data_IF_279648558158
#
_entry.id   IF_279648558158
#
_cell.length_a   1.000
_cell.length_b   1.000
_cell.length_c   1.000
_cell.angle_alpha   90.00
_cell.angle_beta   90.00
_cell.angle_gamma   90.00
#
_symmetry.space_group_name_H-M   'P 1'
#
loop_
_entity.id
_entity.type
_entity.pdbx_description
1 polymer ?
#
# COMPACT_ATOMS: atom_id res chain seq x y z
N UNK A 1 -8.08 -9.59 10.50
CA UNK A 1 -7.50 -8.39 9.65
C UNK A 1 -8.75 -8.32 8.45
N UNK A 2 -8.93 -6.62 9.05
CA UNK A 2 -9.78 -6.51 8.06
C UNK A 2 -9.42 -5.47 6.71
N UNK A 3 -10.06 -6.35 5.68
CA UNK A 3 -9.66 -5.50 4.75
C UNK A 3 -10.46 -4.38 4.29
N UNK A 4 -10.10 -2.86 3.59
CA UNK A 4 -10.48 -1.57 3.80
C UNK A 4 -10.43 -1.03 1.90
N UNK A 5 -11.47 -0.11 1.84
CA UNK A 5 -11.28 0.34 0.16
C UNK A 5 -10.24 1.59 0.20
N UNK A 6 -10.75 2.13 1.31
CA UNK A 6 -9.99 3.79 1.75
C UNK A 6 -9.16 3.91 3.03
N UNK A 7 -8.49 4.56 2.83
CA UNK A 7 -8.12 5.74 4.41
C UNK A 7 -9.41 6.00 5.55
N UNK A 8 -10.03 6.89 4.26
CA UNK A 8 -11.52 7.16 5.26
C UNK A 8 -12.58 6.30 5.67
N UNK A 9 -12.17 5.36 5.38
CA UNK A 9 -13.29 3.93 6.08
C UNK A 9 -12.30 3.56 7.29
N UNK A 10 -10.99 3.40 7.09
CA UNK A 10 -10.40 3.10 8.22
C UNK A 10 -9.84 4.22 9.47
N UNK A 11 -9.91 5.67 9.30
CA UNK A 11 -10.16 6.53 10.30
C UNK A 11 -12.14 5.99 10.90
N UNK A 12 -12.86 6.03 9.95
CA UNK A 12 -13.78 5.93 10.70
C UNK A 12 -14.15 4.58 11.75
N UNK A 13 -13.19 3.22 11.39
CA UNK A 13 -13.11 2.20 11.75
C UNK A 13 -12.52 2.35 13.41
N UNK A 14 -11.80 3.21 13.18
CA UNK A 14 -10.87 3.69 14.36
C UNK A 14 -11.80 3.82 15.28
N UNK A 15 -12.37 5.25 15.06
CA UNK A 15 -13.11 6.16 16.04
C UNK A 15 -14.68 5.59 16.57
N UNK A 16 -14.69 3.84 16.00
CA UNK A 16 -15.80 3.44 16.76
C UNK A 16 -15.65 2.90 18.06
N UNK A 17 -16.20 3.22 18.51
CA UNK A 17 -15.78 2.63 20.12
C UNK A 17 -16.86 1.67 20.76
N UNK A 18 -18.16 1.19 19.75
CA UNK A 18 -19.29 0.47 20.16
C UNK A 18 -19.99 -0.06 19.22
N UNK A 19 -19.91 -1.39 19.31
CA UNK A 19 -20.76 -2.24 18.44
C UNK A 19 -21.81 -2.66 18.86
N UNK A 20 -23.12 -2.07 18.11
CA UNK A 20 -24.33 -3.06 18.73
C UNK A 20 -24.46 -2.89 20.26
N UNK A 21 -23.95 -1.88 21.09
CA UNK A 21 -23.89 -1.67 22.44
C UNK A 21 -22.08 -2.15 22.87
N UNK A 22 -22.00 -3.16 22.42
CA UNK A 22 -20.67 -3.69 22.75
C UNK A 22 -19.44 -2.92 22.96
N UNK A 23 -19.03 -2.67 23.93
CA UNK A 23 -17.57 -1.78 23.74
C UNK A 23 -16.26 -2.30 23.21
N UNK A 24 -16.04 -2.19 22.07
CA UNK A 24 -14.85 -2.08 21.05
C UNK A 24 -13.80 -1.39 21.18
N UNK A 25 -12.81 -2.04 20.70
CA UNK A 25 -10.70 -1.11 20.89
C UNK A 25 -10.56 -1.71 19.30
N UNK A 26 -10.30 -0.71 18.30
CA UNK A 26 -9.89 -0.80 16.90
C UNK A 26 -8.13 -0.13 16.82
N UNK A 27 -6.99 -0.98 17.06
CA UNK A 27 -5.85 -0.42 17.02
C UNK A 27 -5.75 -0.81 15.57
N UNK A 28 -4.89 -0.30 15.18
CA UNK A 28 -3.93 -0.39 13.87
C UNK A 28 -2.69 -1.17 14.21
N UNK A 29 -2.54 -2.47 13.26
CA UNK A 29 -1.49 -3.56 13.34
C UNK A 29 -0.22 -2.73 12.70
N UNK A 30 1.00 -2.94 13.65
CA UNK A 30 2.24 -2.09 12.72
C UNK A 30 2.50 -2.88 11.63
N UNK A 31 2.92 -4.44 11.60
CA UNK A 31 3.46 -5.36 10.99
C UNK A 31 2.84 -6.06 10.21
N UNK A 32 1.29 -6.14 10.40
CA UNK A 32 -0.09 -7.24 9.08
C UNK A 32 -0.82 -5.92 8.62
N UNK A 33 -0.52 -4.68 8.93
CA UNK A 33 -1.09 -3.50 7.94
C UNK A 33 -0.37 -3.55 6.61
N UNK A 34 -0.63 -4.20 5.40
CA UNK A 34 -0.27 -4.23 3.72
C UNK A 34 -0.98 -3.17 3.23
N UNK A 35 -0.10 -2.70 2.36
CA UNK A 35 -1.60 -1.93 1.56
C UNK A 35 -1.06 -2.06 -0.41
N UNK A 36 -1.57 -2.34 -1.20
CA UNK A 36 -0.73 -1.97 -2.86
C UNK A 36 -0.91 -0.97 -3.72
N UNK A 37 0.09 -0.16 -3.83
CA UNK A 37 0.06 0.86 -4.10
C UNK A 37 0.54 0.82 -6.06
N UNK A 38 0.48 1.88 -6.83
CA UNK A 38 1.24 1.68 -8.08
C UNK A 38 1.86 3.35 -7.81
N UNK A 39 3.39 3.03 -8.57
CA UNK A 39 4.21 4.76 -8.57
C UNK A 39 4.37 4.34 -9.43
N UNK A 40 4.38 5.40 -10.90
CA UNK A 40 4.96 6.14 -11.68
C UNK A 40 6.34 6.64 -11.72
N UNK A 41 7.06 6.16 -11.72
CA UNK A 41 8.70 7.07 -12.09
C UNK A 41 9.14 6.52 -13.25
N UNK A 42 10.04 7.27 -13.77
CA UNK A 42 11.03 7.14 -14.44
C UNK A 42 12.89 6.73 -14.12
N UNK A 43 12.86 7.29 -13.00
CA UNK A 43 13.96 6.45 -12.42
C UNK A 43 14.27 5.09 -11.75
N UNK A 44 13.04 4.65 -11.53
CA UNK A 44 12.11 3.14 -11.23
C UNK A 44 12.45 2.21 -12.48
N UNK A 45 12.52 3.14 -13.48
CA UNK A 45 12.54 1.89 -14.85
C UNK A 45 13.94 1.05 -15.20
N UNK A 46 14.66 1.34 -14.68
CA UNK A 46 16.00 0.40 -14.74
C UNK A 46 16.28 -0.40 -13.31
N UNK A 47 15.96 0.04 -12.34
CA UNK A 47 15.66 -0.48 -11.07
C UNK A 47 14.75 -2.25 -11.13
N UNK A 48 16.02 -2.94 -10.59
CA UNK A 48 15.51 -4.61 -10.32
C UNK A 48 14.71 -4.45 -8.96
N UNK A 49 13.28 -5.42 -9.08
CA UNK A 49 12.63 -6.11 -7.98
C UNK A 49 12.87 -6.16 -6.67
N UNK A 50 14.48 -6.35 -6.49
CA UNK A 50 15.43 -6.75 -5.34
C UNK A 50 15.49 -4.98 -4.94
N UNK A 51 16.37 -4.17 -5.84
CA UNK A 51 16.84 -3.03 -5.42
C UNK A 51 15.52 -2.21 -4.62
N UNK A 52 14.43 -2.32 -5.34
CA UNK A 52 13.50 -1.54 -4.55
C UNK A 52 12.85 -2.34 -3.58
N UNK A 53 12.92 -3.54 -3.05
CA UNK A 53 12.49 -3.93 -1.84
C UNK A 53 13.71 -3.60 -0.50
N UNK A 54 14.86 -3.86 -1.36
CA UNK A 54 15.86 -3.02 -0.34
C UNK A 54 16.10 -1.79 0.30
N UNK A 55 15.83 -0.84 -1.15
CA UNK A 55 16.90 0.55 -1.00
C UNK A 55 15.22 1.72 -0.41
N UNK A 56 13.98 1.06 -0.74
CA UNK A 56 12.61 1.77 -0.23
C UNK A 56 12.32 0.81 1.44
N UNK A 57 12.34 1.86 2.44
CA UNK A 57 12.02 1.51 3.40
C UNK A 57 10.28 0.87 3.55
N UNK A 58 9.78 0.07 3.96
CA UNK A 58 8.61 0.17 4.29
C UNK A 58 8.19 -0.75 3.04
N UNK A 59 8.61 -0.98 2.18
CA UNK A 59 8.55 -1.78 0.56
C UNK A 59 8.67 -3.39 1.78
N UNK A 60 7.57 -4.16 1.53
CA UNK A 60 8.01 -5.55 1.38
C UNK A 60 7.87 -6.42 -0.22
N UNK A 61 7.41 -6.14 -0.61
CA UNK A 61 7.14 -6.70 -2.23
C UNK A 61 7.26 -5.66 -2.95
N UNK A 62 7.78 -5.51 -4.33
CA UNK A 62 7.87 -4.74 -5.38
C UNK A 62 7.34 -5.49 -6.65
N UNK A 63 6.26 -5.25 -7.40
CA UNK A 63 6.60 -5.67 -8.99
C UNK A 63 6.67 -4.66 -10.17
N UNK A 64 6.95 -4.76 -10.86
CA UNK A 64 7.63 -3.46 -12.11
C UNK A 64 6.84 -3.88 -13.03
N UNK A 65 5.65 -2.82 -13.56
CA UNK A 65 4.82 -2.80 -14.92
C UNK A 65 5.33 -2.36 -15.81
N UNK A 66 5.83 -2.91 -16.81
CA UNK A 66 6.33 -2.60 -17.89
C UNK A 66 5.44 -2.22 -18.76
N UNK A 67 4.92 -0.80 -18.65
CA UNK A 67 3.46 -0.35 -19.79
C UNK A 67 4.17 0.74 -20.65
N UNK A 68 4.89 0.28 -21.95
CA UNK A 68 4.94 1.33 -23.05
C UNK A 68 3.77 1.96 -23.76
N UNK A 69 3.27 2.92 -23.39
CA UNK A 69 2.16 3.95 -24.24
C UNK A 69 3.02 4.69 -25.00
N UNK A 70 2.99 4.29 -26.00
CA UNK A 70 3.81 5.40 -27.23
C UNK A 70 5.09 4.77 -27.38
N UNK A 71 5.44 4.56 -28.51
CA UNK A 71 6.69 4.57 -29.08
C UNK A 71 7.90 5.76 -28.90
N UNK A 72 8.85 5.87 -28.13
CA UNK A 72 9.80 7.00 -28.50
C UNK A 72 10.51 6.35 -29.74
N UNK A 73 10.29 6.89 -30.87
CA UNK A 73 10.57 6.59 -32.12
C UNK A 73 12.06 7.55 -31.78
N UNK A 74 13.00 7.35 -32.63
CA UNK A 74 15.10 7.41 -32.34
C UNK A 74 15.06 8.95 -32.31
#
# INVERSE_FOLDING_TARGET
MVELKSNDQAKKLGAIATFLDIPVTVSPHKSLNSSKGNICSRDLRYCSEEEMVEELSGVTHARCIKVCRGEDKP
#
